data_IF_317912524908
#
_entry.id   IF_317912524908
#
_cell.length_a   1.000
_cell.length_b   1.000
_cell.length_c   1.000
_cell.angle_alpha   90.00
_cell.angle_beta   90.00
_cell.angle_gamma   90.00
#
_symmetry.space_group_name_H-M   'P 1'
#
loop_
_entity.id
_entity.type
_entity.pdbx_description
1 polymer ?
#
# COMPACT_ATOMS: atom_id res chain seq x y z
N UNK A 1 -10.60 -1.81 -69.22
CA UNK A 1 -10.14 -3.17 -69.09
C UNK A 1 -10.83 -4.06 -67.66
N UNK A 2 -11.28 -4.90 -67.94
CA UNK A 2 -11.61 -6.02 -66.88
C UNK A 2 -10.97 -5.92 -65.49
N UNK A 3 -11.33 -5.14 -64.42
CA UNK A 3 -10.60 -5.30 -63.13
C UNK A 3 -10.78 -6.85 -63.11
N UNK A 4 -10.45 -7.77 -62.82
CA UNK A 4 -10.23 -9.86 -62.63
C UNK A 4 -10.28 -9.40 -61.03
N UNK A 5 -11.63 -9.88 -60.30
CA UNK A 5 -11.35 -9.69 -59.10
C UNK A 5 -10.69 -11.13 -58.49
N UNK A 6 -10.13 -10.70 -57.35
CA UNK A 6 -9.40 -11.87 -57.00
C UNK A 6 -9.52 -12.40 -56.20
N UNK A 7 -9.89 -13.94 -55.29
CA UNK A 7 -10.53 -14.17 -54.24
C UNK A 7 -9.09 -14.53 -53.56
N UNK A 8 -8.45 -13.85 -52.45
CA UNK A 8 -7.85 -14.56 -51.44
C UNK A 8 -8.51 -15.40 -50.75
N UNK A 9 -7.98 -16.73 -51.10
CA UNK A 9 -8.70 -17.77 -49.95
C UNK A 9 -7.50 -18.11 -49.01
N UNK A 10 -8.27 -17.44 -47.73
CA UNK A 10 -7.40 -17.95 -46.41
C UNK A 10 -8.04 -19.74 -46.20
N UNK A 11 -7.50 -20.48 -46.73
CA UNK A 11 -8.06 -21.48 -46.03
C UNK A 11 -7.32 -21.60 -44.64
N UNK A 12 -8.52 -22.10 -43.88
CA UNK A 12 -8.01 -22.52 -42.57
C UNK A 12 -7.31 -23.84 -42.78
N UNK A 13 -6.17 -24.63 -42.30
CA UNK A 13 -6.60 -25.47 -41.07
C UNK A 13 -6.78 -25.35 -39.99
N UNK A 14 -8.86 -25.57 -40.04
CA UNK A 14 -9.32 -24.72 -38.00
C UNK A 14 -8.27 -25.31 -37.57
N UNK A 15 -7.52 -23.71 -37.01
CA UNK A 15 -7.23 -23.62 -35.21
C UNK A 15 -8.31 -23.91 -34.53
N UNK A 16 -8.97 -25.31 -34.34
CA UNK A 16 -9.53 -26.19 -33.27
C UNK A 16 -8.33 -25.67 -32.14
N UNK A 17 -8.31 -24.67 -31.41
CA UNK A 17 -7.51 -24.66 -30.08
C UNK A 17 -8.22 -26.07 -29.30
N UNK A 18 -9.54 -26.29 -29.39
CA UNK A 18 -10.30 -27.61 -28.51
C UNK A 18 -11.65 -27.59 -29.51
N UNK A 19 -12.21 -28.69 -29.20
CA UNK A 19 -13.74 -29.20 -29.98
C UNK A 19 -14.21 -27.99 -29.73
N UNK A 20 -14.07 -27.16 -28.66
CA UNK A 20 -15.48 -26.12 -28.42
C UNK A 20 -14.69 -25.07 -29.22
N UNK A 21 -14.14 -24.34 -29.35
CA UNK A 21 -13.91 -23.21 -29.69
C UNK A 21 -12.88 -22.94 -30.98
N UNK A 22 -13.06 -22.00 -31.78
CA UNK A 22 -12.02 -21.85 -33.16
C UNK A 22 -12.25 -20.18 -33.26
N UNK A 23 -11.03 -20.33 -34.06
CA UNK A 23 -10.23 -18.60 -34.40
C UNK A 23 -10.44 -18.95 -36.02
N UNK A 24 -11.41 -18.10 -36.59
CA UNK A 24 -11.24 -18.59 -38.40
C UNK A 24 -11.10 -17.19 -39.11
N UNK A 25 -9.82 -16.69 -39.77
CA UNK A 25 -9.69 -15.97 -40.29
C UNK A 25 -10.46 -15.45 -41.84
N UNK A 26 -10.99 -14.64 -42.00
CA UNK A 26 -11.57 -14.60 -43.42
C UNK A 26 -10.58 -14.34 -44.34
N UNK A 27 -11.23 -14.81 -45.68
CA UNK A 27 -11.02 -14.72 -47.01
C UNK A 27 -11.00 -13.13 -48.07
N UNK A 28 -10.28 -12.15 -47.95
CA UNK A 28 -10.71 -11.40 -48.49
C UNK A 28 -10.42 -10.65 -49.34
N UNK A 29 -10.53 -9.80 -50.48
CA UNK A 29 -10.47 -10.11 -51.81
C UNK A 29 -10.04 -8.64 -52.73
N UNK A 30 -9.13 -8.57 -53.41
CA UNK A 30 -8.23 -7.53 -53.85
C UNK A 30 -7.16 -7.58 -55.11
N UNK A 31 -7.31 -6.51 -55.71
CA UNK A 31 -6.08 -6.61 -57.08
C UNK A 31 -5.10 -5.58 -56.14
N UNK A 32 -3.53 -5.76 -57.02
CA UNK A 32 -2.20 -5.42 -56.73
C UNK A 32 -2.27 -3.49 -56.10
N UNK A 33 -1.75 -3.07 -55.51
CA UNK A 33 -1.80 -2.04 -54.59
C UNK A 33 -3.00 -1.30 -54.22
N UNK A 34 -4.23 -2.02 -54.17
CA UNK A 34 -5.55 -2.46 -52.98
C UNK A 34 -5.35 -3.01 -51.75
N UNK A 35 -5.61 -2.03 -50.57
CA UNK A 35 -5.63 -2.73 -49.36
C UNK A 35 -7.09 -3.44 -48.98
N UNK A 36 -6.67 -4.78 -48.37
CA UNK A 36 -7.79 -6.19 -47.82
C UNK A 36 -7.12 -5.80 -46.68
N UNK A 37 -8.82 -5.96 -46.02
CA UNK A 37 -9.17 -6.15 -44.54
C UNK A 37 -9.40 -7.73 -44.44
N UNK A 38 -8.37 -8.00 -43.57
CA UNK A 38 -8.60 -9.59 -42.97
C UNK A 38 -9.22 -9.55 -41.57
N UNK A 39 -10.48 -10.58 -41.34
CA UNK A 39 -11.21 -10.22 -39.74
C UNK A 39 -10.41 -11.74 -39.29
N UNK A 40 -10.38 -11.46 -38.26
CA UNK A 40 -9.94 -13.40 -37.36
C UNK A 40 -11.83 -13.25 -36.47
N UNK A 41 -12.19 -14.32 -37.01
CA UNK A 41 -13.60 -14.28 -36.18
C UNK A 41 -13.38 -15.34 -34.38
N UNK A 42 -13.99 -15.13 -33.94
CA UNK A 42 -14.47 -16.11 -32.72
C UNK A 42 -15.64 -16.63 -32.89
N UNK A 43 -15.65 -18.07 -32.75
CA UNK A 43 -16.83 -18.77 -32.00
C UNK A 43 -16.49 -19.84 -31.14
N UNK A 44 -17.53 -19.78 -29.84
CA UNK A 44 -16.77 -20.19 -28.48
C UNK A 44 -18.34 -21.03 -28.25
N UNK A 45 -17.98 -22.14 -27.28
CA UNK A 45 -19.00 -22.29 -26.53
C UNK A 45 -18.49 -22.02 -25.32
N UNK A 46 -17.23 -22.34 -25.35
CA UNK A 46 -16.46 -21.42 -23.46
C UNK A 46 -16.62 -20.06 -23.52
N UNK A 47 -16.21 -19.74 -22.47
CA UNK A 47 -15.96 -18.13 -22.07
C UNK A 47 -14.93 -18.05 -21.81
N UNK A 48 -14.37 -17.14 -22.97
CA UNK A 48 -12.86 -16.96 -23.34
C UNK A 48 -12.76 -15.12 -23.18
N UNK A 49 -11.72 -15.27 -22.41
CA UNK A 49 -11.54 -14.23 -21.76
C UNK A 49 -9.95 -13.30 -22.07
N UNK A 50 -8.88 -13.93 -22.47
CA UNK A 50 -8.09 -13.88 -23.65
C UNK A 50 -7.62 -14.66 -24.79
N UNK A 51 -6.83 -13.82 -25.60
CA UNK A 51 -6.17 -14.51 -26.38
C UNK A 51 -4.90 -14.44 -27.20
N UNK A 52 -4.44 -15.25 -27.39
CA UNK A 52 -3.35 -14.59 -28.48
C UNK A 52 -2.39 -15.60 -29.25
N UNK A 53 -2.33 -15.39 -30.57
CA UNK A 53 -2.46 -15.69 -31.73
C UNK A 53 -1.36 -15.33 -32.89
N UNK A 54 -0.72 -15.90 -33.70
CA UNK A 54 0.24 -15.42 -34.79
C UNK A 54 -0.61 -15.64 -36.43
N UNK A 55 -0.40 -14.15 -36.85
CA UNK A 55 -0.53 -14.21 -38.28
C UNK A 55 1.02 -14.30 -38.53
N UNK A 56 0.89 -15.81 -39.87
CA UNK A 56 2.06 -15.39 -40.03
C UNK A 56 1.46 -14.82 -42.19
N UNK A 57 1.88 -14.36 -42.37
CA UNK A 57 2.37 -13.89 -44.30
C UNK A 57 2.99 -13.79 -45.21
N UNK A 58 2.98 -13.74 -46.29
CA UNK A 58 4.10 -13.86 -47.23
C UNK A 58 4.29 -12.13 -47.36
N UNK A 59 5.90 -12.06 -47.37
CA UNK A 59 6.40 -10.58 -47.18
C UNK A 59 6.32 -10.05 -48.66
N UNK A 60 6.81 -11.16 -49.25
CA UNK A 60 6.71 -10.69 -50.76
C UNK A 60 5.43 -10.73 -51.52
N UNK A 61 4.84 -10.85 -50.94
CA UNK A 61 3.26 -10.18 -51.77
C UNK A 61 2.50 -9.59 -51.04
N UNK A 62 2.51 -9.24 -50.16
CA UNK A 62 2.29 -8.41 -49.16
C UNK A 62 2.74 -7.43 -47.71
N UNK A 63 2.43 -5.86 -47.63
CA UNK A 63 3.09 -5.51 -46.37
C UNK A 63 1.15 -5.16 -45.23
N UNK A 64 1.65 -5.70 -44.06
CA UNK A 64 0.67 -5.64 -42.97
C UNK A 64 0.74 -4.06 -43.23
N UNK A 65 -0.24 -3.48 -42.63
CA UNK A 65 -1.09 -2.51 -42.57
C UNK A 65 -1.88 -2.06 -40.47
N UNK A 66 -2.17 -1.30 -40.83
CA UNK A 66 -3.41 -1.09 -39.78
C UNK A 66 -3.91 -2.34 -39.19
N UNK A 67 -4.41 -2.67 -37.68
CA UNK A 67 -4.58 -3.57 -36.81
C UNK A 67 -5.67 -3.07 -36.14
N UNK A 68 -6.95 -3.27 -35.99
CA UNK A 68 -8.32 -3.26 -35.84
C UNK A 68 -8.89 -3.47 -34.68
N UNK A 69 -9.54 -3.22 -33.52
CA UNK A 69 -10.04 -3.91 -32.66
C UNK A 69 -11.33 -4.18 -33.42
N UNK A 70 -11.66 -5.54 -33.64
CA UNK A 70 -13.48 -6.40 -33.89
C UNK A 70 -14.49 -5.93 -32.71
N UNK A 71 -15.37 -5.95 -32.89
CA UNK A 71 -16.76 -5.78 -32.05
C UNK A 71 -17.04 -6.84 -30.93
N UNK A 72 -16.41 -8.10 -30.66
CA UNK A 72 -16.48 -9.46 -30.11
C UNK A 72 -15.83 -9.13 -29.06
N UNK A 73 -14.29 -8.17 -29.66
CA UNK A 73 -13.24 -7.83 -28.34
C UNK A 73 -13.93 -6.89 -27.55
N UNK A 74 -15.22 -6.21 -27.85
CA UNK A 74 -15.36 -5.22 -26.79
C UNK A 74 -14.46 -3.96 -25.97
N UNK A 75 -14.27 -3.73 -24.57
CA UNK A 75 -13.27 -3.09 -24.11
C UNK A 75 -11.90 -3.27 -24.05
N UNK A 76 -11.74 -4.72 -24.41
CA UNK A 76 -10.20 -5.29 -24.59
C UNK A 76 -9.17 -4.36 -25.07
N UNK A 77 -8.05 -4.91 -24.61
CA UNK A 77 -6.74 -4.45 -25.18
C UNK A 77 -6.40 -5.53 -26.19
N UNK A 78 -5.64 -4.20 -27.28
CA UNK A 78 -5.36 -5.18 -28.67
C UNK A 78 -4.07 -4.90 -28.47
N UNK A 79 -2.90 -5.99 -28.33
CA UNK A 79 -1.59 -5.74 -28.62
C UNK A 79 -0.86 -6.65 -29.64
N UNK A 80 -0.13 -5.73 -30.60
CA UNK A 80 0.19 -6.59 -32.07
C UNK A 80 2.00 -6.37 -31.73
N UNK A 81 2.41 -7.49 -32.10
CA UNK A 81 4.05 -7.20 -32.25
C UNK A 81 4.44 -7.50 -33.92
N UNK A 82 4.80 -6.79 -34.27
CA UNK A 82 4.97 -7.19 -36.13
C UNK A 82 6.49 -7.17 -35.89
N UNK A 83 7.06 -8.14 -36.57
CA UNK A 83 8.46 -8.27 -37.26
C UNK A 83 8.53 -8.33 -39.12
N UNK A 84 9.79 -7.96 -39.68
CA UNK A 84 9.91 -7.82 -40.85
C UNK A 84 9.65 -9.23 -41.45
N UNK A 85 9.81 -10.10 -41.13
CA UNK A 85 9.69 -11.64 -41.51
C UNK A 85 8.35 -12.59 -41.84
N UNK A 86 7.43 -11.38 -41.80
CA UNK A 86 6.14 -11.49 -42.47
C UNK A 86 4.99 -12.36 -41.15
N UNK A 87 5.40 -12.18 -39.59
CA UNK A 87 4.79 -12.53 -38.55
C UNK A 87 4.16 -11.35 -38.09
N UNK A 88 3.02 -11.67 -37.46
CA UNK A 88 2.46 -10.54 -36.42
C UNK A 88 1.67 -11.42 -35.37
N UNK A 89 2.03 -11.27 -34.26
CA UNK A 89 1.56 -11.80 -32.99
C UNK A 89 0.82 -11.18 -32.23
N UNK A 90 -0.58 -11.48 -32.23
CA UNK A 90 -1.54 -10.68 -31.41
C UNK A 90 -2.41 -11.27 -30.25
N UNK A 91 -2.25 -10.41 -29.31
CA UNK A 91 -2.52 -10.27 -27.60
C UNK A 91 -3.77 -9.52 -27.36
N UNK A 92 -5.05 -10.61 -26.90
CA UNK A 92 -5.99 -9.39 -27.14
C UNK A 92 -6.08 -10.34 -25.11
N UNK A 93 -5.99 -8.81 -24.46
CA UNK A 93 -6.33 -9.23 -22.75
C UNK A 93 -7.67 -8.35 -22.16
N UNK A 94 -8.39 -9.44 -21.24
CA UNK A 94 -9.60 -8.86 -20.44
C UNK A 94 -8.59 -8.33 -19.28
N UNK A 95 -8.70 -6.96 -19.23
CA UNK A 95 -8.35 -5.82 -18.08
C UNK A 95 -9.48 -6.24 -17.38
N UNK A 96 -11.11 -6.79 -17.27
CA UNK A 96 -11.78 -6.67 -16.34
C UNK A 96 -12.50 -8.24 -15.95
N UNK A 97 -11.60 -9.13 -16.24
CA UNK A 97 -12.35 -10.68 -17.13
C UNK A 97 -13.19 -11.04 -17.74
N UNK A 98 -14.27 -10.05 -18.65
CA UNK A 98 -14.87 -10.64 -19.29
C UNK A 98 -14.61 -11.14 -20.48
N UNK A 99 -15.51 -12.30 -20.93
CA UNK A 99 -15.86 -12.71 -21.77
C UNK A 99 -15.78 -12.05 -23.37
N UNK A 100 -15.24 -12.46 -24.22
CA UNK A 100 -15.45 -11.75 -24.94
C UNK A 100 -16.65 -12.56 -25.95
N UNK A 101 -17.28 -11.54 -26.52
CA UNK A 101 -18.06 -11.64 -27.54
C UNK A 101 -17.87 -13.03 -28.64
N UNK A 102 -19.17 -13.01 -29.39
CA UNK A 102 -18.62 -13.94 -30.78
C UNK A 102 -18.83 -13.06 -32.07
N UNK A 103 -18.26 -13.23 -33.11
CA UNK A 103 -17.89 -12.29 -33.89
C UNK A 103 -16.17 -12.44 -34.05
N UNK A 104 -16.49 -10.88 -34.76
CA UNK A 104 -14.68 -10.01 -35.62
C UNK A 104 -13.88 -9.53 -33.75
N UNK A 105 -13.15 -10.36 -33.81
CA UNK A 105 -11.91 -10.28 -32.46
C UNK A 105 -10.72 -9.24 -33.02
N UNK A 106 -10.44 -8.99 -34.04
CA UNK A 106 -9.54 -8.55 -34.90
C UNK A 106 -9.61 -8.34 -36.25
N UNK A 107 -9.08 -6.74 -37.23
CA UNK A 107 -9.13 -6.63 -38.02
C UNK A 107 -7.49 -6.35 -38.55
N UNK A 108 -6.75 -6.92 -39.48
CA UNK A 108 -5.67 -6.55 -39.78
C UNK A 108 -5.79 -6.71 -41.31
N UNK A 109 -5.00 -4.73 -41.80
CA UNK A 109 -5.31 -4.31 -42.86
C UNK A 109 -3.77 -5.12 -44.12
N UNK A 110 -4.20 -5.46 -45.27
CA UNK A 110 -3.07 -5.59 -45.99
C UNK A 110 -2.69 -4.95 -47.08
N UNK A 111 -1.66 -4.60 -47.66
CA UNK A 111 -1.55 -3.56 -49.19
C UNK A 111 -0.98 -4.97 -49.94
N UNK A 112 -1.64 -5.21 -51.12
CA UNK A 112 -1.11 -5.99 -52.23
C UNK A 112 0.00 -6.06 -52.81
N UNK A 113 1.42 -6.47 -52.60
CA UNK A 113 2.59 -5.91 -53.48
C UNK A 113 2.41 -6.65 -54.96
N UNK A 114 1.82 -7.36 -55.65
CA UNK A 114 2.19 -8.46 -56.39
C UNK A 114 0.73 -8.99 -56.56
N UNK A 115 0.67 -9.14 -57.84
CA UNK A 115 -0.53 -9.57 -58.40
C UNK A 115 -0.58 -11.47 -58.16
N UNK A 116 -1.29 -12.01 -56.44
CA UNK A 116 -1.32 -12.91 -56.31
C UNK A 116 -1.98 -13.68 -57.33
N UNK A 117 -2.50 -15.09 -57.32
CA UNK A 117 -2.87 -16.09 -58.26
C UNK A 117 -4.35 -16.59 -57.34
N UNK A 118 -5.75 -16.88 -57.54
CA UNK A 118 -6.56 -17.19 -56.52
C UNK A 118 -6.16 -19.03 -56.00
N UNK A 119 -6.23 -19.05 -54.90
CA UNK A 119 -6.14 -19.79 -54.11
C UNK A 119 -4.70 -20.28 -53.54
N UNK A 120 -3.88 -18.44 -53.28
CA UNK A 120 -2.45 -19.03 -52.88
C UNK A 120 -2.89 -18.68 -51.12
N UNK A 121 -2.18 -19.66 -50.32
CA UNK A 121 -2.55 -19.11 -48.89
C UNK A 121 -1.39 -18.04 -48.42
N UNK A 122 -1.57 -17.41 -48.32
CA UNK A 122 -0.96 -15.87 -48.53
C UNK A 122 -1.01 -15.67 -46.71
N UNK A 123 -2.35 -15.72 -46.32
CA UNK A 123 -1.81 -15.53 -44.58
C UNK A 123 -2.30 -16.75 -44.32
N UNK A 124 -1.50 -16.88 -42.88
CA UNK A 124 -2.29 -18.19 -41.98
C UNK A 124 -2.23 -17.82 -40.85
N UNK A 125 -3.13 -19.01 -40.46
CA UNK A 125 -2.61 -18.91 -38.12
C UNK A 125 -2.70 -19.78 -38.07
N UNK A 126 -1.48 -20.06 -37.52
CA UNK A 126 -0.98 -21.75 -37.09
C UNK A 126 -1.70 -22.01 -35.85
N UNK A 127 -2.84 -23.18 -35.47
CA UNK A 127 -3.09 -23.48 -34.24
C UNK A 127 -2.40 -23.69 -32.96
N UNK A 128 -1.28 -23.81 -33.10
CA UNK A 128 -0.26 -24.44 -32.14
C UNK A 128 0.44 -22.91 -31.39
N UNK A 129 0.10 -21.68 -32.32
CA UNK A 129 0.68 -20.59 -31.50
C UNK A 129 -0.65 -19.36 -31.17
N UNK A 130 -2.15 -20.72 -31.48
CA UNK A 130 -3.11 -19.75 -30.75
C UNK A 130 -3.14 -20.76 -29.43
N UNK A 131 -3.01 -19.01 -28.05
CA UNK A 131 -3.12 -19.36 -26.98
C UNK A 131 -4.76 -18.63 -26.39
N UNK A 132 -5.59 -19.78 -25.82
CA UNK A 132 -6.97 -19.09 -25.45
C UNK A 132 -7.18 -19.49 -23.88
N UNK A 133 -7.87 -18.42 -23.39
CA UNK A 133 -7.76 -18.73 -21.93
C UNK A 133 -9.04 -18.57 -21.76
N UNK A 134 -9.30 -19.76 -20.99
CA UNK A 134 -11.02 -20.13 -20.54
C UNK A 134 -11.01 -20.03 -18.88
N UNK A 135 -11.33 -18.94 -18.39
CA UNK A 135 -11.58 -18.57 -16.81
C UNK A 135 -12.29 -17.11 -16.83
N UNK A 136 -13.64 -16.98 -17.19
CA UNK A 136 -14.02 -15.98 -16.41
C UNK A 136 -14.17 -15.88 -14.72
N UNK A 137 -14.27 -14.77 -13.87
CA UNK A 137 -14.40 -14.84 -12.76
C UNK A 137 -15.47 -13.85 -12.90
N UNK A 138 -16.31 -13.77 -10.91
CA UNK A 138 -17.08 -12.53 -11.02
C UNK A 138 -16.27 -11.13 -11.53
N UNK A 139 -17.03 -10.63 -12.28
CA UNK A 139 -16.75 -8.95 -12.44
C UNK A 139 -15.90 -8.46 -11.28
N UNK A 140 -14.96 -8.29 -10.96
CA UNK A 140 -14.19 -7.61 -10.18
C UNK A 140 -14.11 -6.40 -11.17
N UNK A 141 -14.38 -5.24 -10.66
CA UNK A 141 -14.60 -3.94 -11.39
C UNK A 141 -12.93 -3.85 -10.99
N UNK A 142 -12.12 -3.54 -12.04
CA UNK A 142 -11.10 -3.23 -12.18
C UNK A 142 -10.62 -1.79 -12.18
N UNK A 143 -11.15 -1.01 -11.01
CA UNK A 143 -10.75 0.40 -10.90
C UNK A 143 -8.83 0.67 -11.58
N UNK A 144 -8.71 1.55 -12.80
CA UNK A 144 -7.63 2.01 -12.84
C UNK A 144 -7.11 2.22 -11.80
N UNK A 145 -5.56 1.60 -11.80
CA UNK A 145 -4.29 2.33 -11.09
C UNK A 145 -4.35 3.87 -11.10
N UNK A 146 -4.64 4.35 -9.87
CA UNK A 146 -4.63 6.13 -9.95
C UNK A 146 -3.24 6.45 -9.33
N UNK A 147 -2.79 7.13 -10.35
CA UNK A 147 -1.20 7.86 -9.83
C UNK A 147 -1.58 8.70 -8.59
N UNK A 148 -0.59 8.47 -7.71
CA UNK A 148 -1.00 9.04 -6.64
C UNK A 148 -0.35 10.94 -6.44
N UNK A 149 -1.06 11.77 -6.37
CA UNK A 149 -1.01 13.07 -6.92
C UNK A 149 -0.43 13.75 -5.59
N UNK A 150 -1.53 13.33 -4.43
CA UNK A 150 -1.31 13.90 -3.05
C UNK A 150 -1.45 12.95 -2.10
N UNK A 151 -0.17 13.42 -1.00
CA UNK A 151 -0.23 12.58 0.32
C UNK A 151 0.21 12.97 1.40
N UNK A 152 -1.31 12.83 2.33
CA UNK A 152 -0.67 13.49 3.90
C UNK A 152 -0.84 12.35 4.76
N UNK A 153 -0.55 12.47 6.33
CA UNK A 153 -0.52 12.09 7.20
C UNK A 153 -1.36 12.69 8.44
N UNK A 154 -2.07 11.77 9.00
CA UNK A 154 -2.61 12.26 10.55
C UNK A 154 -1.67 11.46 11.18
N UNK A 155 -1.69 11.76 12.76
CA UNK A 155 -1.38 10.94 13.81
C UNK A 155 -2.57 11.39 14.89
N UNK A 156 -2.86 10.42 15.86
CA UNK A 156 -3.36 10.69 16.97
C UNK A 156 -2.74 9.75 17.87
N UNK A 157 -2.43 10.52 19.18
CA UNK A 157 -1.80 9.49 20.01
C UNK A 157 -2.92 8.90 20.61
N UNK A 158 -3.20 7.41 21.42
CA UNK A 158 -4.17 6.81 21.69
C UNK A 158 -4.44 7.50 23.13
N UNK A 159 -5.74 7.20 22.96
CA UNK A 159 -7.29 7.67 23.75
C UNK A 159 -7.11 8.46 24.96
N UNK A 160 -5.94 9.03 25.63
CA UNK A 160 -5.87 9.21 26.81
C UNK A 160 -4.32 10.27 27.22
N UNK A 161 -4.07 11.12 25.51
CA UNK A 161 -3.55 12.53 25.64
C UNK A 161 -3.63 13.12 24.35
N UNK A 162 -3.19 14.33 24.37
CA UNK A 162 -3.52 15.27 22.73
C UNK A 162 -2.24 15.57 22.60
N UNK A 163 -0.86 15.15 23.42
CA UNK A 163 0.49 15.32 22.84
C UNK A 163 1.28 14.14 22.96
N UNK A 164 2.08 13.87 21.99
CA UNK A 164 2.77 12.49 21.82
C UNK A 164 3.94 12.86 23.26
N UNK A 165 4.41 11.89 24.02
CA UNK A 165 5.33 11.78 25.22
C UNK A 165 6.34 10.07 24.75
N UNK A 166 7.37 10.33 25.26
CA UNK A 166 8.12 9.01 25.26
C UNK A 166 7.58 7.94 26.07
N UNK A 167 7.61 6.87 25.65
CA UNK A 167 7.02 5.62 26.11
C UNK A 167 5.98 5.17 25.99
N UNK A 168 5.08 6.15 24.87
CA UNK A 168 3.52 6.32 24.57
C UNK A 168 3.34 5.71 22.90
N UNK A 169 2.50 4.95 23.03
CA UNK A 169 2.08 4.53 21.56
C UNK A 169 1.47 5.83 20.69
N UNK A 170 2.08 5.88 19.63
CA UNK A 170 1.72 6.90 18.63
C UNK A 170 1.03 6.48 17.98
N UNK A 171 -0.06 6.89 17.07
CA UNK A 171 -0.85 6.36 16.17
C UNK A 171 -0.76 6.94 14.68
N UNK A 172 -0.20 6.06 13.64
CA UNK A 172 -0.09 7.06 12.69
C UNK A 172 -0.93 6.63 11.11
N UNK A 173 -1.61 7.69 10.44
CA UNK A 173 -2.48 7.25 9.12
C UNK A 173 -1.99 8.14 8.11
N UNK A 174 -2.42 7.41 7.18
CA UNK A 174 -1.61 8.07 5.72
C UNK A 174 -2.76 7.89 4.95
N UNK A 175 -3.44 9.11 4.56
CA UNK A 175 -4.08 9.42 2.94
C UNK A 175 -3.48 9.35 1.69
N UNK A 176 -3.96 9.07 0.51
CA UNK A 176 -3.89 9.48 -0.33
C UNK A 176 -5.12 9.57 -1.68
N UNK A 177 -4.96 10.00 -2.46
CA UNK A 177 -5.79 10.02 -3.81
C UNK A 177 -5.75 8.79 -4.90
N UNK A 178 -4.70 8.18 -4.62
CA UNK A 178 -4.20 7.06 -5.36
C UNK A 178 -4.70 6.18 -5.38
N UNK A 179 -4.64 4.60 -5.89
CA UNK A 179 -5.44 3.42 -5.80
C UNK A 179 -3.84 2.24 -5.82
N UNK A 180 -4.40 1.17 -4.93
CA UNK A 180 -3.19 0.28 -4.73
C UNK A 180 -1.67 0.56 -4.54
N UNK A 181 -2.12 1.62 -3.75
CA UNK A 181 -0.52 2.02 -3.00
C UNK A 181 0.03 1.52 -1.91
N UNK A 182 1.25 0.99 -1.59
CA UNK A 182 1.54 0.74 -0.52
C UNK A 182 2.48 2.25 -0.05
N UNK A 183 2.63 1.95 1.86
CA UNK A 183 3.38 2.66 2.57
C UNK A 183 4.34 2.08 3.48
N UNK A 184 5.39 3.20 3.13
CA UNK A 184 6.65 3.28 3.95
C UNK A 184 7.01 4.21 5.06
N UNK A 185 7.26 4.02 6.31
CA UNK A 185 7.27 5.18 7.32
C UNK A 185 8.59 5.31 8.21
N UNK A 186 9.27 6.53 8.15
CA UNK A 186 10.36 6.21 8.16
C UNK A 186 9.99 8.00 9.70
N UNK A 187 10.04 7.14 11.26
CA UNK A 187 9.62 8.00 12.53
C UNK A 187 10.91 9.08 12.70
N UNK A 188 12.51 8.95 11.77
CA UNK A 188 13.15 9.98 12.41
C UNK A 188 14.04 9.58 13.46
N UNK A 189 13.97 8.94 13.84
CA UNK A 189 14.95 8.25 14.75
C UNK A 189 15.48 6.85 14.52
N UNK A 190 15.52 6.35 13.51
CA UNK A 190 15.94 5.09 12.38
C UNK A 190 15.26 4.29 12.47
N UNK A 191 13.69 4.45 13.24
CA UNK A 191 13.04 2.97 12.87
C UNK A 191 12.16 3.41 11.21
N UNK A 192 12.00 2.13 10.86
CA UNK A 192 11.34 2.30 10.16
C UNK A 192 9.84 1.05 10.01
N UNK A 193 8.94 1.24 9.62
CA UNK A 193 7.52 0.61 9.74
C UNK A 193 6.35 0.39 8.19
N UNK A 194 5.85 -0.56 7.85
CA UNK A 194 5.21 -0.37 6.51
C UNK A 194 3.73 -0.86 6.92
N UNK A 195 2.96 0.12 5.84
CA UNK A 195 1.22 -0.50 6.44
C UNK A 195 0.69 1.29 6.37
N UNK A 196 -0.40 1.22 5.91
CA UNK A 196 -0.81 2.13 5.42
C UNK A 196 -1.54 3.32 7.05
N UNK A 197 -1.89 2.30 7.88
CA UNK A 197 -2.37 2.47 9.67
C UNK A 197 -0.65 2.18 10.47
N UNK A 198 0.19 2.81 11.21
CA UNK A 198 0.94 1.95 11.80
C UNK A 198 1.21 2.45 13.34
N UNK A 199 1.63 2.36 14.01
CA UNK A 199 1.70 2.24 15.55
C UNK A 199 3.38 2.61 15.94
N UNK A 200 3.77 4.16 16.35
CA UNK A 200 5.25 3.99 16.95
C UNK A 200 5.32 4.50 17.97
N UNK A 201 6.65 4.35 18.80
CA UNK A 201 7.13 4.84 20.08
C UNK A 201 8.11 5.09 20.27
N UNK A 202 8.41 6.21 21.12
CA UNK A 202 9.44 6.77 21.17
C UNK A 202 10.02 6.82 22.38
N UNK A 203 11.58 6.49 22.37
CA UNK A 203 12.23 6.68 23.81
C UNK A 203 12.99 7.59 24.49
N UNK A 204 12.96 8.34 23.51
CA UNK A 204 13.69 9.66 23.95
C UNK A 204 13.23 11.46 23.93
N UNK A 205 13.10 12.10 24.60
CA UNK A 205 12.32 13.54 23.95
C UNK A 205 13.10 14.12 22.75
N UNK A 206 12.36 14.49 21.99
CA UNK A 206 12.49 15.20 20.48
C UNK A 206 11.82 15.59 19.53
N UNK A 207 12.17 16.77 18.65
CA UNK A 207 11.58 16.62 17.45
C UNK A 207 11.83 15.77 16.27
N UNK A 208 10.94 15.11 15.85
CA UNK A 208 11.28 14.00 15.10
C UNK A 208 10.62 14.46 13.37
N UNK A 209 11.17 14.21 12.48
CA UNK A 209 10.88 14.68 11.49
C UNK A 209 10.10 12.72 10.48
N UNK A 210 8.92 12.71 10.97
CA UNK A 210 8.23 11.93 10.40
C UNK A 210 8.43 11.86 8.77
N UNK A 211 8.59 11.09 8.12
CA UNK A 211 8.71 10.86 6.07
C UNK A 211 7.48 9.80 6.00
N UNK A 212 6.76 9.94 4.78
CA UNK A 212 6.16 8.91 5.07
C UNK A 212 6.56 8.73 3.40
N UNK A 213 6.20 7.48 2.53
CA UNK A 213 6.57 7.19 1.17
C UNK A 213 5.16 6.64 0.71
N UNK A 214 4.28 6.23 0.10
CA UNK A 214 3.68 5.89 -0.95
C UNK A 214 3.91 5.49 -2.44
N UNK A 215 3.58 4.56 -2.42
CA UNK A 215 4.08 3.82 -3.58
C UNK A 215 3.24 3.10 -4.89
N UNK A 216 2.96 3.00 -5.38
CA UNK A 216 2.54 2.11 -6.66
C UNK A 216 2.77 1.87 -8.35
N UNK A 217 2.29 0.93 -8.84
CA UNK A 217 2.63 0.71 -10.33
C UNK A 217 3.17 2.00 -11.53
N UNK A 218 2.68 3.20 -10.68
CA UNK A 218 2.01 4.43 -11.48
C UNK A 218 3.79 5.45 -10.98
N UNK A 219 4.02 4.91 -9.73
CA UNK A 219 5.40 5.88 -9.08
C UNK A 219 5.72 5.88 -7.19
N UNK A 220 5.67 6.77 -7.01
CA UNK A 220 5.69 7.38 -5.67
C UNK A 220 5.65 8.73 -5.40
N UNK A 221 5.43 9.00 -4.11
CA UNK A 221 4.76 10.66 -3.57
C UNK A 221 5.46 10.38 -2.23
N UNK A 222 5.78 11.29 -2.07
CA UNK A 222 6.83 11.17 -0.52
C UNK A 222 5.65 12.79 0.12
N UNK A 223 5.65 12.77 1.75
CA UNK A 223 5.54 13.80 2.61
C UNK A 223 5.76 13.40 3.72
N UNK A 224 6.40 14.77 4.56
CA UNK A 224 6.72 14.94 5.87
C UNK A 224 6.29 15.90 6.51
N UNK A 225 6.42 15.39 7.88
CA UNK A 225 5.66 16.79 8.97
C UNK A 225 6.23 16.51 10.48
N UNK A 226 6.95 17.36 11.23
CA UNK A 226 7.58 17.07 12.28
C UNK A 226 6.70 17.07 13.22
N UNK A 227 6.66 16.18 14.36
CA UNK A 227 6.21 16.33 15.64
C UNK A 227 7.10 16.31 16.88
N UNK A 228 6.68 16.73 18.13
CA UNK A 228 7.41 17.06 19.17
C UNK A 228 6.98 15.96 20.34
N UNK A 229 8.06 15.06 20.90
CA UNK A 229 7.35 14.22 21.64
C UNK A 229 8.06 14.66 23.22
N UNK A 230 7.43 14.92 23.96
CA UNK A 230 8.31 15.87 25.06
C UNK A 230 8.33 14.59 26.36
N UNK A 231 9.19 14.57 27.20
CA UNK A 231 9.11 13.70 28.56
C UNK A 231 7.70 13.74 28.70
N UNK A 232 7.36 12.55 29.65
CA UNK A 232 6.27 12.51 29.98
C UNK A 232 5.70 13.85 31.10
N UNK A 233 4.64 13.91 31.32
CA UNK A 233 3.51 15.02 32.00
C UNK A 233 2.49 14.63 33.09
N UNK A 234 2.47 14.51 34.58
CA UNK A 234 2.04 14.51 35.22
C UNK A 234 0.43 14.11 34.98
N UNK A 235 -0.23 15.02 34.62
CA UNK A 235 -1.50 15.54 34.24
C UNK A 235 -2.29 14.35 33.55
N UNK A 236 -0.90 14.25 32.20
CA UNK A 236 -1.45 13.27 30.95
C UNK A 236 -0.97 11.93 30.85
N UNK A 237 -0.15 11.68 31.40
CA UNK A 237 0.22 10.17 31.17
C UNK A 237 0.32 9.15 32.44
N UNK A 238 -0.22 10.15 33.61
CA UNK A 238 -0.92 9.01 35.15
C UNK A 238 -2.33 8.49 34.42
N UNK A 239 -2.09 7.42 34.55
CA UNK A 239 -3.73 6.15 34.28
C UNK A 239 -4.75 6.49 35.43
N UNK A 240 -6.02 7.59 34.57
CA UNK A 240 -7.15 7.46 35.13
C UNK A 240 -7.33 6.16 36.03
N UNK A 241 -7.76 6.12 37.46
CA UNK A 241 -8.21 5.13 38.46
C UNK A 241 -9.77 5.48 38.61
N UNK A 242 -9.86 6.35 38.34
CA UNK A 242 -11.48 6.97 38.99
C UNK A 242 -11.29 7.41 40.33
N UNK A 243 -12.37 8.14 40.20
CA UNK A 243 -12.89 9.03 41.65
C UNK A 243 -11.76 9.96 41.83
N UNK A 244 -11.01 10.72 40.81
CA UNK A 244 -10.01 11.37 41.58
C UNK A 244 -8.16 10.59 41.70
N UNK A 245 -8.01 9.16 41.61
CA UNK A 245 -7.42 8.56 41.98
C UNK A 245 -6.78 8.31 40.03
N UNK A 246 -5.27 8.40 40.75
CA UNK A 246 -4.25 8.41 38.87
C UNK A 246 -3.26 7.46 39.33
N UNK A 247 -2.37 6.67 38.11
CA UNK A 247 -1.33 6.21 38.93
C UNK A 247 -0.32 6.01 38.30
N UNK A 248 1.33 6.23 38.05
CA UNK A 248 1.66 6.11 37.46
C UNK A 248 3.08 4.52 37.60
N UNK A 249 2.76 3.39 36.88
CA UNK A 249 3.77 2.34 37.29
C UNK A 249 5.06 2.43 37.85
N UNK A 250 5.72 3.14 37.81
CA UNK A 250 6.83 3.50 38.71
C UNK A 250 6.91 4.10 39.76
N UNK A 251 5.37 5.09 40.04
CA UNK A 251 5.18 5.86 41.16
C UNK A 251 4.45 5.29 42.40
N UNK A 252 3.36 4.40 41.56
CA UNK A 252 2.58 3.69 42.45
C UNK A 252 0.54 4.62 42.32
N UNK A 253 0.15 4.56 42.84
CA UNK A 253 -1.21 5.35 43.54
C UNK A 253 -1.17 6.47 44.00
N UNK A 254 -1.71 7.42 43.52
CA UNK A 254 -2.15 9.54 44.12
C UNK A 254 -3.52 9.90 43.48
N UNK A 255 -3.89 10.34 44.82
CA UNK A 255 -5.22 11.29 44.76
C UNK A 255 -4.53 12.50 44.36
N UNK A 256 -5.01 13.25 42.98
CA UNK A 256 -4.38 14.10 42.45
C UNK A 256 -5.72 15.35 43.07
N UNK A 257 -5.39 17.05 43.32
CA UNK A 257 -5.57 17.89 43.30
C UNK A 257 -5.77 18.70 42.46
N UNK A 258 -7.00 19.63 42.66
CA UNK A 258 -6.44 20.80 41.95
C UNK A 258 -5.53 21.76 42.20
N UNK A 259 -4.84 21.11 43.48
CA UNK A 259 -3.74 22.41 43.80
C UNK A 259 -2.50 21.19 43.05
N UNK A 260 -1.13 21.81 43.77
CA UNK A 260 0.18 21.05 43.74
C UNK A 260 0.27 19.75 44.64
N UNK A 261 -1.00 19.65 45.67
CA UNK A 261 -0.84 18.62 46.92
C UNK A 261 -1.16 17.52 46.27
N UNK A 262 -0.74 16.26 46.37
CA UNK A 262 -1.39 15.05 45.68
C UNK A 262 -1.27 13.95 47.04
N UNK A 263 -1.96 13.48 47.18
CA UNK A 263 -2.13 12.26 48.19
C UNK A 263 -1.69 10.60 47.73
N UNK A 264 -0.60 10.30 48.10
CA UNK A 264 0.30 9.02 47.70
C UNK A 264 -0.52 7.89 48.41
N UNK A 265 -0.81 6.76 48.02
CA UNK A 265 -1.36 5.54 48.62
C UNK A 265 -0.49 5.21 49.82
N UNK A 266 1.18 5.51 49.79
CA UNK A 266 2.16 4.56 51.07
C UNK A 266 2.34 5.84 51.59
N UNK A 267 2.46 7.23 50.77
CA UNK A 267 3.68 8.39 51.11
C UNK A 267 3.34 9.11 51.96
N UNK A 268 1.86 8.60 51.70
CA UNK A 268 0.86 10.44 52.18
C UNK A 268 0.81 11.77 51.05
N UNK A 269 0.52 13.28 51.91
CA UNK A 269 0.32 14.06 51.35
C UNK A 269 2.28 14.16 50.63
N UNK A 270 2.17 14.38 49.72
CA UNK A 270 2.94 15.35 48.81
C UNK A 270 2.93 16.37 48.43
N UNK A 271 3.75 18.22 48.36
CA UNK A 271 3.53 18.98 47.59
C UNK A 271 4.70 18.45 46.01
N UNK A 272 4.03 18.54 45.01
CA UNK A 272 4.31 18.23 43.84
C UNK A 272 5.24 19.96 43.09
N UNK A 273 6.57 19.79 42.40
CA UNK A 273 7.06 20.45 42.20
C UNK A 273 7.77 20.05 40.55
N UNK A 274 7.17 20.80 39.77
CA UNK A 274 7.92 20.24 38.14
C UNK A 274 6.26 19.44 37.64
N UNK A 275 6.17 20.05 35.87
CA UNK A 275 5.24 19.89 35.46
C UNK A 275 5.40 18.02 34.80
N UNK A 276 6.51 17.41 34.81
CA UNK A 276 6.65 16.17 33.79
C UNK A 276 7.54 15.28 35.29
N UNK A 277 7.37 14.09 35.05
CA UNK A 277 7.45 13.00 35.93
C UNK A 277 8.96 12.32 36.01
N UNK A 278 9.83 12.59 35.18
CA UNK A 278 10.95 12.37 35.15
C UNK A 278 11.82 13.56 35.95
N UNK A 279 11.39 14.79 36.08
CA UNK A 279 11.97 15.84 36.79
C UNK A 279 11.23 16.28 38.31
N UNK A 280 11.13 15.43 38.99
CA UNK A 280 10.00 15.90 39.76
C UNK A 280 11.09 16.34 41.24
N UNK A 281 10.32 17.58 42.08
CA UNK A 281 10.77 17.16 43.22
C UNK A 281 9.55 17.46 43.93
N UNK A 282 9.52 16.53 45.20
CA UNK A 282 8.46 16.10 45.77
C UNK A 282 9.13 16.51 47.33
N UNK A 283 7.97 16.99 48.12
CA UNK A 283 8.19 17.36 49.15
C UNK A 283 6.97 16.75 50.68
N UNK A 284 7.43 17.34 51.86
CA UNK A 284 6.30 16.61 52.85
C UNK A 284 7.11 16.72 54.01
N UNK A 285 6.69 16.51 54.90
CA UNK A 285 7.36 16.89 56.47
C UNK A 285 7.99 15.45 56.91
N UNK A 286 8.17 14.51 56.12
CA UNK A 286 9.08 13.16 56.31
C UNK A 286 9.98 13.52 55.70
N UNK A 287 10.07 13.62 54.47
CA UNK A 287 11.32 13.74 53.21
C UNK A 287 11.99 14.65 53.53
N UNK A 288 11.37 15.91 53.95
CA UNK A 288 12.12 17.12 52.93
C UNK A 288 11.71 17.53 51.34
N UNK A 289 12.42 18.42 51.38
CA UNK A 289 12.50 18.56 49.59
C UNK A 289 13.37 17.63 48.74
N UNK A 290 13.06 16.49 48.37
CA UNK A 290 13.70 15.33 47.50
C UNK A 290 13.25 15.41 45.89
N UNK A 291 14.54 15.31 45.42
CA UNK A 291 14.52 15.48 43.58
C UNK A 291 14.02 13.39 43.58
N UNK A 292 12.77 13.13 42.35
CA UNK A 292 13.28 12.37 41.86
C UNK A 292 12.58 11.59 40.52
N UNK A 293 12.40 10.38 40.07
CA UNK A 293 11.58 9.81 38.68
C UNK A 293 11.78 8.72 38.86
N UNK A 294 11.08 8.27 37.54
CA UNK A 294 10.95 7.13 37.19
C UNK A 294 12.42 6.38 36.75
N UNK A 295 13.41 6.67 36.68
CA UNK A 295 14.34 6.06 36.46
C UNK A 295 14.90 5.61 37.40
N UNK A 296 15.31 6.67 38.57
CA UNK A 296 15.89 6.33 39.98
C UNK A 296 14.81 5.95 41.52
N UNK A 297 13.70 6.66 40.96
CA UNK A 297 12.57 6.00 42.22
C UNK A 297 12.60 4.22 42.15
N UNK A 298 12.87 3.74 43.41
CA UNK A 298 13.00 4.56 44.87
C UNK A 298 13.43 5.41 45.63
N UNK A 299 14.82 5.90 44.64
CA UNK A 299 15.85 6.76 45.27
C UNK A 299 14.97 7.97 44.93
N UNK A 300 15.48 9.16 46.31
CA UNK A 300 15.03 10.53 46.15
C UNK A 300 17.06 11.19 46.71
N UNK A 301 16.94 12.17 45.77
CA UNK A 301 17.86 12.84 46.19
C UNK A 301 17.72 14.38 47.01
N UNK A 302 18.24 14.53 48.11
CA UNK A 302 18.06 15.80 48.85
C UNK A 302 18.84 16.51 48.72
N UNK A 303 18.97 17.39 48.25
CA UNK A 303 19.93 18.92 48.25
C UNK A 303 20.62 19.17 49.98
N UNK A 304 21.65 19.52 49.62
CA UNK A 304 22.44 18.97 51.19
C UNK A 304 22.60 18.28 51.82
N UNK A 305 21.44 16.74 51.57
CA UNK A 305 21.34 15.68 52.68
C UNK A 305 21.14 14.32 52.09
N UNK A 306 21.76 14.15 50.58
CA UNK A 306 22.00 13.27 50.26
C UNK A 306 21.20 12.40 49.92
N UNK A 307 21.05 11.34 49.63
CA UNK A 307 20.22 10.30 49.10
C UNK A 307 19.16 9.16 50.13
N UNK A 308 17.66 9.24 49.97
CA UNK A 308 16.66 8.57 50.54
C UNK A 308 16.69 7.69 49.83
N UNK A 309 16.49 6.00 50.42
CA UNK A 309 16.31 4.90 49.71
C UNK A 309 14.53 4.24 50.00
N UNK A 310 13.55 4.80 49.07
CA UNK A 310 12.33 4.26 50.02
C UNK A 310 11.91 2.33 49.87
N UNK A 311 11.59 2.42 51.12
CA UNK A 311 11.72 0.41 51.29
C UNK A 311 10.31 0.52 50.94
N UNK A 312 9.91 0.37 49.22
CA UNK A 312 8.46 -0.03 48.79
C UNK A 312 7.47 -0.84 49.00
N UNK A 313 6.52 -0.60 49.70
CA UNK A 313 5.33 -1.15 50.39
C UNK A 313 5.42 -1.38 51.72
N UNK A 314 6.39 -0.09 51.97
CA UNK A 314 6.18 0.40 53.86
C UNK A 314 5.14 1.32 53.67
N UNK A 315 4.45 1.24 54.57
CA UNK A 315 3.62 2.21 54.73
C UNK A 315 2.74 2.46 56.15
N UNK A 316 2.67 4.11 56.70
CA UNK A 316 2.27 4.29 57.76
C UNK A 316 3.60 4.09 58.98
N UNK A 317 4.30 4.80 59.07
CA UNK A 317 5.07 5.54 58.16
C UNK A 317 5.85 5.05 57.09
N UNK A 318 5.89 5.56 56.13
CA UNK A 318 6.70 5.43 55.05
C UNK A 318 8.13 5.11 55.54
N UNK A 319 9.04 4.25 55.27
CA UNK A 319 10.38 3.98 55.89
C UNK A 319 11.67 4.49 54.54
N UNK A 320 12.31 5.41 55.27
CA UNK A 320 13.34 5.73 54.37
C UNK A 320 14.62 5.50 54.88
N UNK A 321 15.35 4.45 54.07
CA UNK A 321 17.08 4.47 54.39
C UNK A 321 17.90 5.88 54.07
N UNK A 322 18.60 6.73 54.75
CA UNK A 322 19.56 7.87 54.89
C UNK A 322 20.47 7.03 54.35
N UNK A 323 20.89 7.59 53.54
CA UNK A 323 22.73 7.43 53.26
C UNK A 323 23.75 8.42 53.61
N UNK A 324 23.00 9.76 54.18
CA UNK A 324 24.09 10.65 54.80
C UNK A 324 23.88 9.90 56.26
N UNK A 325 23.01 9.50 56.89
CA UNK A 325 22.82 9.17 58.32
C UNK A 325 23.53 7.52 58.62
N UNK A 326 23.49 7.40 57.53
CA UNK A 326 23.56 5.46 57.44
C UNK A 326 22.65 5.04 58.40
N UNK A 327 21.17 5.21 58.24
CA UNK A 327 20.02 4.69 59.31
C UNK A 327 18.88 4.83 58.64
N UNK A 328 17.66 4.02 59.20
CA UNK A 328 16.50 3.60 58.92
C UNK A 328 15.80 5.21 59.53
N UNK A 329 14.85 5.80 58.64
CA UNK A 329 13.95 6.66 58.96
C UNK A 329 12.63 6.45 59.22
#
# INVERSE_FOLDING_TARGET
>A
MKKTRIVILAILLAGQVDARTTLTPSTPTGAKGEVVELSVHLQSDDMVVGAQFDLEFDPALMTAGEIATGEAAGDHKVFDEQDDAGKISLTILSMTNQAFGAGVLAKVSFTLLEDTPEGVEAVRLPPENALLVTRAGEQESYEAIQRINDLFFSYAATLEADKPSIGREVAFSAKDDGTDASYEWDFGDGATIRGKEVAHKYETPNSYLITVTASNFLGAKTTTRRISVSAPYWELDAKDEGGGWKSFDWFGFYYETDTPWIYHETLGWLYREGETVDDTWLWSDYIDWAWTGDLVYPYLFREGHGWLYYLKGSANPARFYDYQEAAWK
#
